data_IF_519097841304
#
_entry.id   IF_519097841304
#
_cell.length_a   1.000
_cell.length_b   1.000
_cell.length_c   1.000
_cell.angle_alpha   90.00
_cell.angle_beta   90.00
_cell.angle_gamma   90.00
#
_symmetry.space_group_name_H-M   'P 1'
#
loop_
_entity.id
_entity.type
_entity.pdbx_description
1 polymer ?
#
# COMPACT_ATOMS: atom_id res chain seq x y z
N UNK A 1 -27.39 13.01 -7.75
CA UNK A 1 -27.08 11.75 -6.65
C UNK A 1 -26.52 10.04 -7.33
N UNK A 2 -26.08 9.48 -6.67
CA UNK A 2 -25.71 8.25 -7.20
C UNK A 2 -26.53 7.06 -7.46
N UNK A 3 -26.63 6.24 -8.51
CA UNK A 3 -27.51 5.20 -8.34
C UNK A 3 -26.95 4.53 -7.72
N UNK A 4 -27.53 3.46 -6.80
CA UNK A 4 -27.22 2.21 -6.10
C UNK A 4 -27.58 1.13 -6.96
N UNK A 5 -28.27 1.27 -7.72
CA UNK A 5 -28.97 -0.40 -7.97
C UNK A 5 -27.86 -1.05 -8.94
N UNK A 6 -28.03 -2.36 -9.59
CA UNK A 6 -27.32 -2.85 -10.08
C UNK A 6 -26.72 -2.75 -11.45
N UNK A 7 -26.86 -1.68 -11.80
CA UNK A 7 -26.66 -0.67 -13.18
C UNK A 7 -25.20 -0.07 -12.83
N UNK A 8 -24.23 0.25 -14.10
CA UNK A 8 -23.57 0.49 -14.63
C UNK A 8 -22.93 2.18 -13.21
N UNK A 9 -23.62 2.74 -12.49
CA UNK A 9 -23.40 4.07 -12.14
C UNK A 9 -23.24 3.46 -10.06
N UNK A 10 -23.59 2.34 -10.08
CA UNK A 10 -22.90 2.19 -8.83
C UNK A 10 -21.95 2.40 -7.89
N UNK A 11 -21.67 3.31 -7.39
CA UNK A 11 -20.10 3.35 -7.17
C UNK A 11 -19.12 2.56 -6.15
N UNK A 12 -20.02 1.77 -5.59
CA UNK A 12 -19.58 0.47 -4.47
C UNK A 12 -18.78 -0.23 -6.03
N UNK A 13 -19.51 -0.66 -6.73
CA UNK A 13 -18.97 -1.55 -7.94
C UNK A 13 -17.82 -0.60 -8.86
N UNK A 14 -18.15 0.45 -9.12
CA UNK A 14 -17.42 1.56 -9.73
C UNK A 14 -15.83 1.18 -9.04
N UNK A 15 -16.29 1.55 -7.65
CA UNK A 15 -14.58 1.29 -6.84
C UNK A 15 -13.77 0.18 -7.12
N UNK A 16 -14.57 -0.44 -6.64
CA UNK A 16 -14.20 -2.51 -7.02
C UNK A 16 -13.69 -2.52 -8.59
N UNK A 17 -13.97 -1.99 -9.54
CA UNK A 17 -13.37 -2.51 -10.81
C UNK A 17 -12.24 -1.29 -10.67
N UNK A 18 -12.12 -0.09 -10.28
CA UNK A 18 -11.05 0.85 -10.47
C UNK A 18 -10.27 0.37 -9.64
N UNK A 19 -10.15 -0.41 -8.60
CA UNK A 19 -8.98 -0.73 -7.65
C UNK A 19 -8.71 -1.80 -8.58
N UNK A 20 -9.43 -2.73 -9.07
CA UNK A 20 -8.90 -4.12 -9.89
C UNK A 20 -7.83 -3.93 -10.94
N UNK A 21 -8.06 -2.81 -11.80
CA UNK A 21 -7.42 -2.57 -12.52
C UNK A 21 -6.21 -1.79 -11.93
N UNK A 22 -6.24 -1.10 -11.38
CA UNK A 22 -4.91 -0.73 -10.49
C UNK A 22 -4.18 -1.97 -10.13
N UNK A 23 -4.64 -2.49 -9.39
CA UNK A 23 -4.11 -3.69 -8.67
C UNK A 23 -3.73 -4.70 -9.99
N UNK A 24 -4.16 -5.15 -10.98
CA UNK A 24 -3.52 -5.58 -12.04
C UNK A 24 -2.47 -5.00 -12.57
N UNK A 25 -2.30 -3.72 -12.47
CA UNK A 25 -1.40 -3.03 -13.73
C UNK A 25 0.01 -3.14 -12.55
N UNK A 26 -0.39 -3.11 -10.78
CA UNK A 26 0.96 -2.94 -10.06
C UNK A 26 1.03 -4.03 -9.75
N UNK A 27 0.41 -5.28 -10.06
CA UNK A 27 0.61 -6.63 -9.84
C UNK A 27 2.35 -6.88 -11.11
N UNK A 28 1.16 -6.47 -12.30
CA UNK A 28 2.14 -6.86 -13.96
C UNK A 28 3.73 -6.40 -13.23
N UNK A 29 3.68 -5.01 -13.01
CA UNK A 29 5.23 -4.17 -12.77
C UNK A 29 5.82 -5.06 -11.98
N UNK A 30 5.21 -5.24 -10.96
CA UNK A 30 6.09 -6.55 -9.72
C UNK A 30 6.20 -7.41 -9.83
N UNK A 31 6.20 -8.68 -11.21
CA UNK A 31 6.42 -9.67 -11.44
C UNK A 31 8.00 -9.29 -11.27
N UNK A 32 8.43 -8.93 -12.09
CA UNK A 32 9.79 -8.40 -12.47
C UNK A 32 10.86 -8.43 -11.27
N UNK A 33 10.31 -7.79 -9.57
CA UNK A 33 10.73 -7.72 -8.60
C UNK A 33 10.43 -9.03 -7.77
N UNK A 34 9.55 -9.98 -8.26
CA UNK A 34 9.11 -11.37 -7.55
C UNK A 34 8.72 -11.32 -5.85
N UNK A 35 7.82 -9.96 -5.80
CA UNK A 35 7.07 -9.66 -4.55
C UNK A 35 5.57 -9.35 -5.16
N UNK A 36 5.04 -9.85 -4.22
CA UNK A 36 3.11 -9.61 -4.49
C UNK A 36 2.94 -8.23 -3.85
N UNK A 37 2.13 -8.07 -4.35
CA UNK A 37 1.12 -6.69 -4.24
C UNK A 37 1.02 -6.21 -2.30
N UNK A 38 0.76 -7.31 -1.84
CA UNK A 38 0.45 -7.05 -0.43
C UNK A 38 2.03 -6.60 0.01
N UNK A 39 2.94 -7.46 -0.19
CA UNK A 39 4.28 -7.38 0.25
C UNK A 39 4.96 -6.27 -0.08
N UNK A 40 4.73 -5.07 -1.90
CA UNK A 40 5.35 -4.03 -2.20
C UNK A 40 4.33 -3.19 -1.03
N UNK A 41 3.52 -3.19 -1.02
CA UNK A 41 2.56 -2.27 0.11
C UNK A 41 3.08 -2.08 1.54
N UNK A 42 3.03 -3.69 2.12
CA UNK A 42 3.77 -3.21 3.52
C UNK A 42 5.01 -2.80 3.27
N UNK A 43 5.86 -3.11 2.35
CA UNK A 43 7.22 -2.65 2.22
C UNK A 43 7.31 -0.69 1.81
N UNK A 44 6.30 -0.41 1.20
CA UNK A 44 6.10 1.29 0.98
C UNK A 44 5.25 1.56 2.50
N UNK A 45 4.36 1.38 3.25
CA UNK A 45 4.25 1.54 4.46
C UNK A 45 5.20 2.37 5.10
N UNK A 46 5.91 0.73 5.36
CA UNK A 46 7.50 0.59 6.23
C UNK A 46 8.20 2.10 5.84
N UNK A 47 8.69 2.03 4.28
CA UNK A 47 9.42 2.95 3.78
C UNK A 47 9.12 4.42 4.26
N UNK A 48 7.83 5.00 4.19
CA UNK A 48 7.20 5.83 4.56
C UNK A 48 7.48 6.15 5.97
N UNK A 49 6.53 5.21 6.97
CA UNK A 49 6.86 5.48 8.25
C UNK A 49 8.37 5.72 9.45
N UNK A 50 8.92 4.53 8.50
CA UNK A 50 10.32 4.70 8.97
C UNK A 50 11.26 6.27 9.15
N UNK A 51 10.59 7.52 7.78
CA UNK A 51 10.52 8.68 8.33
C UNK A 51 10.06 9.40 8.88
N UNK A 52 9.24 8.78 9.89
CA UNK A 52 8.90 9.49 10.96
C UNK A 52 9.57 9.28 12.35
N UNK A 53 10.54 8.39 12.50
CA UNK A 53 11.52 8.04 13.00
C UNK A 53 10.48 7.36 14.62
N UNK A 54 9.79 6.38 13.91
CA UNK A 54 9.24 5.70 15.20
C UNK A 54 9.29 3.76 15.20
N UNK A 55 9.00 3.48 16.17
CA UNK A 55 8.82 1.58 16.00
C UNK A 55 7.37 1.42 15.36
N UNK A 56 8.18 0.43 14.06
CA UNK A 56 7.06 0.06 13.30
C UNK A 56 6.63 -1.10 13.68
N UNK A 57 5.22 -1.25 13.98
CA UNK A 57 4.83 -2.74 14.55
C UNK A 57 3.89 -3.32 13.30
N UNK A 58 3.34 -4.33 12.95
CA UNK A 58 2.78 -4.80 12.28
C UNK A 58 1.31 -4.56 12.28
N UNK A 59 1.11 -4.08 13.40
CA UNK A 59 -0.46 -3.37 13.93
C UNK A 59 -0.49 -2.09 12.97
N UNK A 60 0.87 -1.07 13.14
CA UNK A 60 0.88 -0.12 12.22
C UNK A 60 0.81 -0.40 11.04
N UNK A 61 1.06 -1.32 10.66
CA UNK A 61 0.99 -1.52 8.84
C UNK A 61 -0.22 -2.22 8.56
N UNK A 62 -1.05 -2.69 9.27
CA UNK A 62 -2.56 -3.07 9.14
C UNK A 62 -3.26 -1.81 9.38
N UNK A 63 -2.62 -0.91 9.82
CA UNK A 63 -3.88 0.13 10.06
C UNK A 63 -3.38 1.20 9.05
N UNK A 64 -2.42 1.41 8.63
CA UNK A 64 -1.36 1.99 8.36
C UNK A 64 -1.79 1.67 6.17
N UNK A 65 -2.28 0.52 5.77
CA UNK A 65 -2.30 -0.24 4.91
C UNK A 65 -3.53 -0.70 4.24
N UNK A 66 -4.22 -0.79 5.58
CA UNK A 66 -5.64 -1.34 5.57
C UNK A 66 -5.49 -2.94 4.94
N UNK A 67 -4.47 -3.69 5.44
CA UNK A 67 -4.31 -5.06 4.93
C UNK A 67 -4.88 -6.07 6.49
N UNK A 68 -5.28 -6.67 5.95
CA UNK A 68 -5.89 -8.02 7.45
C UNK A 68 -4.79 -8.11 8.00
N UNK A 69 -4.57 -8.36 9.42
CA UNK A 69 -3.76 -8.75 10.16
C UNK A 69 -3.13 -10.25 10.00
N UNK A 70 -3.97 -11.40 9.73
CA UNK A 70 -3.07 -12.60 9.32
C UNK A 70 -2.88 -12.25 7.48
N UNK A 71 -3.12 -11.39 6.84
CA UNK A 71 -2.39 -11.28 5.67
C UNK A 71 -0.86 -10.93 5.84
N UNK A 72 -0.81 -9.58 6.83
CA UNK A 72 0.49 -8.76 7.02
C UNK A 72 1.05 -9.94 7.53
N UNK A 73 0.63 -10.64 8.82
CA UNK A 73 1.74 -11.63 9.78
C UNK A 73 2.09 -12.68 8.50
N UNK A 74 1.33 -13.25 7.97
CA UNK A 74 2.43 -14.11 6.62
C UNK A 74 3.28 -13.31 5.21
N UNK A 75 2.94 -11.93 5.23
CA UNK A 75 3.79 -11.16 4.19
C UNK A 75 4.92 -10.91 4.79
N UNK A 76 4.41 -10.41 5.98
CA UNK A 76 6.26 -9.99 7.02
C UNK A 76 7.27 -11.34 7.39
N UNK A 77 6.26 -12.41 7.29
CA UNK A 77 7.66 -13.46 7.46
C UNK A 77 8.11 -13.58 6.16
N UNK A 78 7.06 -13.65 4.90
CA UNK A 78 7.76 -14.20 3.56
C UNK A 78 8.51 -12.98 3.03
N UNK A 79 8.75 -11.86 3.54
CA UNK A 79 9.28 -10.66 3.07
C UNK A 79 10.98 -10.80 4.16
N UNK A 80 10.73 -11.22 5.33
CA UNK A 80 11.69 -11.69 6.42
C UNK A 80 12.36 -12.66 5.55
N UNK A 81 12.44 -14.00 5.40
CA UNK A 81 12.61 -14.80 4.09
C UNK A 81 13.20 -14.23 2.72
N UNK A 82 12.73 -13.63 2.13
CA UNK A 82 13.64 -12.71 0.92
C UNK A 82 14.66 -11.76 1.53
N UNK A 83 14.93 -11.59 2.74
CA UNK A 83 15.77 -10.37 3.50
C UNK A 83 15.46 -9.20 3.03
N UNK A 84 14.78 -8.72 2.86
CA UNK A 84 13.83 -7.34 2.86
C UNK A 84 13.40 -6.80 3.66
N UNK A 85 13.03 -7.20 4.67
CA UNK A 85 13.04 -6.65 6.11
C UNK A 85 13.68 -7.47 7.13
N UNK A 86 13.65 -6.92 8.14
CA UNK A 86 13.99 -7.38 9.53
C UNK A 86 13.43 -7.14 10.69
N UNK A 87 13.32 -7.87 11.61
CA UNK A 87 12.81 -7.52 13.34
C UNK A 87 13.82 -7.42 14.28
N UNK A 88 13.04 -6.12 14.78
CA UNK A 88 14.44 -5.56 15.86
C UNK A 88 13.33 -5.47 17.56
N UNK A 89 13.96 -6.06 18.57
CA UNK A 89 13.00 -6.32 19.50
C UNK A 89 13.41 -4.71 19.75
N UNK A 90 12.29 -3.72 20.38
CA UNK A 90 12.63 -2.78 21.41
C UNK A 90 13.10 -3.09 22.22
N UNK A 91 13.51 -2.03 23.33
CA UNK A 91 13.76 -2.07 24.64
C UNK A 91 12.96 -2.87 25.91
N UNK A 92 11.49 -2.00 25.00
CA UNK A 92 10.61 -2.54 26.41
C UNK A 92 9.84 -4.14 25.96
N UNK A 93 10.56 -4.92 24.86
CA UNK A 93 10.32 -6.39 24.16
C UNK A 93 8.73 -5.91 24.04
N UNK A 94 7.75 -5.41 23.92
CA UNK A 94 6.54 -5.77 24.26
C UNK A 94 5.82 -5.79 22.48
N UNK A 95 6.70 -5.74 21.49
CA UNK A 95 6.23 -6.32 20.10
C UNK A 95 7.75 -5.50 19.61
N UNK A 96 8.08 -6.20 18.41
CA UNK A 96 8.83 -6.58 17.33
C UNK A 96 8.65 -5.19 16.76
N UNK A 97 9.87 -4.53 16.11
CA UNK A 97 9.95 -3.86 15.51
C UNK A 97 10.39 -4.04 13.99
N UNK A 98 9.69 -3.34 13.03
CA UNK A 98 10.21 -3.84 11.88
C UNK A 98 10.68 -2.95 11.07
N UNK A 99 12.23 -2.69 10.53
CA UNK A 99 13.09 -2.06 9.76
C UNK A 99 13.21 -2.76 8.11
N UNK A 100 13.27 -1.72 7.19
CA UNK A 100 13.71 -2.28 5.67
C UNK A 100 15.60 -2.63 6.05
N UNK A 101 15.52 -3.82 5.69
CA UNK A 101 17.12 -4.08 5.42
C UNK A 101 17.53 -2.98 4.25
N UNK A 102 19.10 -3.39 3.66
CA UNK A 102 20.00 -2.68 2.66
C UNK A 102 18.95 -2.97 1.54
N UNK A 103 18.91 -4.22 1.40
CA UNK A 103 17.97 -4.85 0.25
C UNK A 103 16.77 -4.39 0.16
N UNK A 104 15.93 -4.11 0.92
CA UNK A 104 14.68 -4.00 0.96
C UNK A 104 14.69 -2.42 0.74
N UNK A 105 15.31 -1.51 1.27
CA UNK A 105 15.56 0.11 1.11
C UNK A 105 16.26 0.43 -0.45
N UNK A 106 16.69 -0.83 -0.78
CA UNK A 106 17.01 -0.45 -2.33
C UNK A 106 16.35 -1.21 -3.81
N UNK A 107 15.30 -1.73 -2.87
CA UNK A 107 13.64 -2.60 -3.54
C UNK A 107 12.96 -1.12 -4.38
N UNK A 108 12.72 -0.90 -3.09
CA UNK A 108 11.50 -0.02 -2.70
C UNK A 108 12.20 1.44 -3.31
N UNK A 109 13.30 1.82 -3.66
CA UNK A 109 13.91 2.98 -4.18
C UNK A 109 14.18 2.80 -5.41
N UNK A 110 13.89 1.68 -6.26
CA UNK A 110 14.01 1.29 -7.27
C UNK A 110 12.43 0.93 -8.12
N UNK A 111 11.92 0.83 -7.77
CA UNK A 111 10.16 0.73 -8.13
C UNK A 111 8.92 1.62 -7.66
N UNK A 112 9.29 2.37 -6.58
CA UNK A 112 8.40 3.19 -6.11
C UNK A 112 8.00 4.14 -7.11
N UNK A 113 8.86 4.57 -7.92
CA UNK A 113 8.57 5.88 -8.91
C UNK A 113 7.52 5.18 -10.35
N UNK A 114 8.09 3.81 -10.37
CA UNK A 114 7.53 3.30 -11.55
C UNK A 114 6.21 2.75 -11.18
N UNK A 115 5.59 2.27 -9.60
CA UNK A 115 4.31 2.14 -9.31
C UNK A 115 3.71 3.43 -9.34
N UNK A 116 4.04 5.02 -9.11
CA UNK A 116 3.74 6.19 -8.62
C UNK A 116 3.23 6.59 -10.77
N UNK A 117 3.87 6.39 -11.22
CA UNK A 117 3.78 6.68 -12.65
C UNK A 117 2.64 5.80 -13.30
N UNK A 118 2.59 4.69 -12.58
CA UNK A 118 1.69 3.61 -13.31
C UNK A 118 0.68 4.44 -12.74
N UNK A 119 0.28 4.98 -11.57
CA UNK A 119 -1.09 5.73 -10.76
C UNK A 119 -1.23 7.05 -11.95
N UNK A 120 -0.19 7.78 -12.11
CA UNK A 120 -0.26 8.51 -12.29
C UNK A 120 -0.71 8.76 -14.16
N UNK A 121 -0.62 7.57 -14.68
CA UNK A 121 -0.99 7.18 -15.91
C UNK A 121 -2.50 6.75 -16.02
N UNK A 122 -2.86 5.70 -15.00
CA UNK A 122 -4.39 5.73 -14.76
C UNK A 122 -5.16 6.91 -14.35
N UNK A 123 -4.72 7.90 -13.30
CA UNK A 123 -5.52 8.61 -13.04
C UNK A 123 -5.57 9.87 -13.77
N UNK A 124 -4.63 10.27 -14.16
CA UNK A 124 -4.68 11.61 -15.05
C UNK A 124 -5.45 11.52 -15.80
N UNK A 125 -5.94 10.59 -16.08
CA UNK A 125 -7.44 10.75 -17.20
C UNK A 125 -8.35 11.28 -16.59
N UNK A 126 -8.58 11.55 -15.54
CA UNK A 126 -9.08 12.65 -14.27
C UNK A 126 -9.31 14.01 -14.51
N UNK A 127 -8.30 14.43 -15.25
CA UNK A 127 -7.89 15.58 -15.37
C UNK A 127 -7.98 16.62 -14.14
N UNK A 128 -8.82 17.74 -14.43
CA UNK A 128 -8.96 18.87 -13.33
C UNK A 128 -9.75 18.22 -12.25
N UNK A 129 -10.12 17.07 -12.78
CA UNK A 129 -11.25 16.14 -11.33
C UNK A 129 -10.23 15.43 -10.17
N UNK A 130 -8.84 15.17 -10.16
CA UNK A 130 -8.28 14.91 -9.45
C UNK A 130 -8.29 14.61 -8.34
N UNK A 131 -7.80 16.28 -8.04
CA UNK A 131 -8.18 17.06 -6.39
C UNK A 131 -9.65 16.70 -6.13
N UNK A 132 -10.98 17.07 -6.60
CA UNK A 132 -12.05 16.67 -5.61
C UNK A 132 -12.21 15.47 -5.63
N UNK A 133 -11.67 13.92 -6.50
CA UNK A 133 -11.69 13.18 -6.23
C UNK A 133 -10.58 12.53 -5.17
N UNK A 134 -10.13 13.02 -5.07
CA UNK A 134 -8.65 12.76 -4.12
C UNK A 134 -9.48 12.92 -3.04
N UNK A 135 -10.08 14.17 -2.39
CA UNK A 135 -10.79 14.53 -1.41
C UNK A 135 -12.10 13.80 -0.74
N UNK A 136 -12.40 13.56 -1.91
CA UNK A 136 -13.85 12.49 -1.69
C UNK A 136 -13.38 11.33 -1.59
N UNK A 137 -12.78 10.57 -1.87
CA UNK A 137 -11.94 9.50 -0.98
C UNK A 137 -11.39 9.34 0.05
N UNK A 138 -10.63 10.35 0.53
CA UNK A 138 -10.11 11.30 1.77
C UNK A 138 -11.25 10.98 2.81
N UNK A 139 -12.49 11.28 2.57
CA UNK A 139 -13.49 11.87 2.95
C UNK A 139 -14.16 10.82 3.59
N UNK A 140 -14.19 9.50 2.99
CA UNK A 140 -15.04 8.21 3.28
C UNK A 140 -14.07 7.85 3.79
N UNK A 141 -13.17 7.47 3.66
CA UNK A 141 -11.94 6.80 4.75
C UNK A 141 -12.04 7.43 5.94
N UNK A 142 -12.43 8.78 6.39
CA UNK A 142 -12.25 10.00 7.18
C UNK A 142 -10.75 10.16 7.48
N UNK A 143 -9.95 10.44 6.40
CA UNK A 143 -8.85 11.05 6.85
C UNK A 143 -8.71 12.35 6.67
N UNK A 144 -7.93 13.14 6.80
CA UNK A 144 -7.70 14.74 6.43
C UNK A 144 -7.27 14.99 5.21
N UNK A 145 -8.60 15.90 4.97
CA UNK A 145 -8.61 16.56 3.87
C UNK A 145 -7.40 17.66 3.97
#
# INVERSE_FOLDING_TARGET
MADTSLNENRLALLIWQTSNLWQSKVRHKLKESQITLNEYLILETIYLLQQENINITQQDICKNASIDRSVVSLRVSKLEEKKLISKQQPQDKRSDSLILTAAGNDLINNIIDNIVDLENELFNKLGTEIFNFTNSLKLLLGKKI
#
